data_IF_586971072079
#
_entry.id   IF_586971072079
#
_cell.length_a   1.000
_cell.length_b   1.000
_cell.length_c   1.000
_cell.angle_alpha   90.00
_cell.angle_beta   90.00
_cell.angle_gamma   90.00
#
_symmetry.space_group_name_H-M   'P 1'
#
loop_
_entity.id
_entity.type
_entity.pdbx_description
1 polymer ?
#
# COMPACT_ATOMS: atom_id res chain seq x y z
N UNK A 1 -15.85 -1.61 -6.54
CA UNK A 1 -15.33 -1.61 -8.01
C UNK A 1 -14.43 -3.07 -8.10
N UNK A 2 -13.74 -2.80 -6.87
CA UNK A 2 -12.41 -4.06 -6.68
C UNK A 2 -11.88 -3.39 -5.10
N UNK A 3 -11.57 -4.35 -4.28
CA UNK A 3 -11.08 -3.83 -3.14
C UNK A 3 -9.47 -3.96 -3.42
N UNK A 4 -9.15 -3.36 -2.02
CA UNK A 4 -7.53 -3.59 -1.80
C UNK A 4 -7.08 -3.54 -0.75
N UNK A 5 -5.66 -4.11 -0.56
CA UNK A 5 -5.11 -4.38 0.23
C UNK A 5 -3.90 -3.77 0.48
N UNK A 6 -2.74 -3.07 1.59
CA UNK A 6 -1.67 -2.42 1.36
C UNK A 6 -0.75 -3.89 2.40
N UNK A 7 0.14 -3.47 1.91
CA UNK A 7 1.46 -4.54 1.98
C UNK A 7 2.71 -4.01 1.94
N UNK A 8 3.61 -4.18 3.29
CA UNK A 8 5.01 -3.46 2.93
C UNK A 8 6.02 -4.59 3.42
N UNK A 9 7.29 -4.16 2.99
CA UNK A 9 8.30 -5.36 3.41
C UNK A 9 7.80 -5.84 5.09
N UNK A 10 8.32 -4.33 5.79
CA UNK A 10 8.10 -5.07 7.11
C UNK A 10 6.78 -4.83 7.97
N UNK A 11 5.73 -4.73 7.03
CA UNK A 11 4.39 -4.81 8.04
C UNK A 11 4.48 -3.03 8.69
N UNK A 12 5.55 -2.48 8.78
CA UNK A 12 5.29 -1.08 9.34
C UNK A 12 4.61 -0.62 8.31
N UNK A 13 4.14 0.90 9.26
CA UNK A 13 2.98 1.72 8.46
C UNK A 13 3.36 2.41 7.44
N UNK A 14 2.77 2.46 6.22
CA UNK A 14 2.96 3.05 5.04
C UNK A 14 3.54 4.46 5.27
N UNK A 15 4.40 4.99 4.40
CA UNK A 15 4.70 6.63 4.72
C UNK A 15 4.34 7.31 3.37
N UNK A 16 3.87 8.60 3.64
CA UNK A 16 3.35 9.25 2.78
C UNK A 16 4.45 10.28 3.11
N UNK A 17 4.65 11.14 1.64
CA UNK A 17 5.35 12.79 1.48
C UNK A 17 3.95 13.51 1.32
N UNK A 18 3.33 13.56 2.69
CA UNK A 18 2.33 14.18 3.28
C UNK A 18 2.69 16.02 2.94
N UNK A 19 3.85 16.14 2.55
CA UNK A 19 4.21 17.44 2.27
C UNK A 19 3.37 17.72 0.91
N UNK A 20 3.03 16.91 0.05
CA UNK A 20 2.79 16.98 -1.46
C UNK A 20 0.80 16.14 -1.30
N UNK A 21 0.30 16.28 -0.25
CA UNK A 21 -1.09 15.66 0.13
C UNK A 21 -1.60 16.68 -0.27
N UNK A 22 -2.86 16.63 -1.46
CA UNK A 22 -4.06 17.57 -1.73
C UNK A 22 -4.57 17.72 -1.08
N UNK A 23 -4.58 18.71 0.49
CA UNK A 23 -5.64 18.40 1.42
C UNK A 23 -6.83 19.38 1.04
N UNK A 24 -7.28 20.19 0.13
CA UNK A 24 -8.16 20.83 -0.44
C UNK A 24 -9.24 20.03 -1.94
N UNK A 25 -8.73 19.05 -2.10
CA UNK A 25 -9.36 17.66 -3.15
C UNK A 25 -9.95 17.06 -2.47
N UNK A 26 -11.50 17.19 -2.58
CA UNK A 26 -12.77 16.52 -2.04
C UNK A 26 -12.67 14.85 -2.72
N UNK A 27 -11.85 14.53 -3.32
CA UNK A 27 -12.43 13.47 -4.26
C UNK A 27 -10.71 12.54 -3.05
N UNK A 28 -9.69 12.82 -2.91
CA UNK A 28 -8.64 12.56 -2.50
C UNK A 28 -8.36 12.19 -0.76
N UNK A 29 -8.90 13.45 -0.21
CA UNK A 29 -9.04 13.22 1.05
C UNK A 29 -9.79 12.15 1.65
N UNK A 30 -11.26 12.29 1.20
CA UNK A 30 -12.54 11.31 1.45
C UNK A 30 -11.70 10.10 1.49
N UNK A 31 -11.13 9.57 0.40
CA UNK A 31 -10.38 8.40 0.17
C UNK A 31 -9.53 7.89 0.73
N UNK A 32 -8.43 8.44 0.75
CA UNK A 32 -7.52 8.57 2.05
C UNK A 32 -7.68 8.03 3.41
N UNK A 33 -8.85 9.28 3.90
CA UNK A 33 -9.33 9.16 5.15
C UNK A 33 -10.18 7.40 5.46
N UNK A 34 -10.99 7.19 4.25
CA UNK A 34 -11.53 6.03 4.08
C UNK A 34 -10.87 4.76 4.51
N UNK A 35 -9.57 4.98 4.08
CA UNK A 35 -8.69 3.65 3.67
C UNK A 35 -7.18 3.84 4.70
N UNK A 36 -7.38 5.06 5.38
CA UNK A 36 -6.50 5.02 6.57
C UNK A 36 -5.75 3.89 7.57
N UNK A 37 -6.86 3.34 7.87
CA UNK A 37 -6.52 2.09 8.67
C UNK A 37 -5.75 1.11 8.03
N UNK A 38 -5.58 0.64 6.41
CA UNK A 38 -4.94 0.27 6.14
C UNK A 38 -3.53 0.57 5.47
N UNK A 39 -3.35 1.99 5.89
CA UNK A 39 -1.93 2.36 5.63
C UNK A 39 -1.38 2.29 6.63
N UNK A 40 -2.14 2.37 7.81
CA UNK A 40 -1.43 2.38 9.45
C UNK A 40 -1.30 1.41 9.63
N UNK A 41 -1.65 -0.11 9.65
CA UNK A 41 -1.44 -1.19 9.16
C UNK A 41 -1.30 -2.27 8.40
N UNK A 42 -0.50 -2.05 7.64
CA UNK A 42 -0.81 -2.82 6.48
C UNK A 42 -0.03 -3.98 6.52
N UNK A 43 -0.34 -5.23 5.96
CA UNK A 43 0.00 -6.58 5.72
C UNK A 43 1.66 -6.61 5.69
N UNK A 44 2.32 -7.25 6.26
CA UNK A 44 3.73 -8.21 6.12
C UNK A 44 3.73 -8.55 4.65
N UNK A 45 4.72 -8.15 3.79
CA UNK A 45 4.82 -8.53 2.23
C UNK A 45 4.77 -10.40 2.04
N UNK A 46 5.91 -10.87 2.98
CA UNK A 46 6.16 -11.87 3.20
C UNK A 46 5.08 -12.61 3.71
N UNK A 47 4.40 -12.56 4.40
CA UNK A 47 2.77 -13.14 4.95
C UNK A 47 1.74 -13.15 3.36
N UNK A 48 1.69 -12.46 2.94
CA UNK A 48 0.94 -11.93 1.78
C UNK A 48 1.18 -13.40 0.85
N UNK A 49 2.20 -13.00 0.20
CA UNK A 49 3.00 -14.10 -0.24
C UNK A 49 3.27 -15.24 -0.15
N UNK A 50 3.56 -15.96 0.58
CA UNK A 50 3.14 -16.99 1.42
C UNK A 50 1.73 -17.81 1.38
N UNK A 51 0.97 -16.56 1.50
CA UNK A 51 -0.63 -17.44 1.17
C UNK A 51 -1.32 -17.08 -0.14
N UNK A 52 -0.34 -16.78 -1.06
CA UNK A 52 -0.63 -16.97 -2.86
C UNK A 52 -0.70 -18.73 -3.26
N UNK A 53 -2.01 -18.51 -3.96
CA UNK A 53 -1.98 -20.08 -4.32
C UNK A 53 -3.06 -19.61 -5.53
N UNK A 54 -3.29 -20.79 -6.19
CA UNK A 54 -4.30 -20.92 -7.74
C UNK A 54 -5.46 -19.79 -7.81
N UNK A 55 -5.93 -20.31 -6.32
CA UNK A 55 -7.12 -19.37 -6.11
C UNK A 55 -7.10 -18.68 -5.04
N UNK A 56 -6.39 -17.41 -5.48
CA UNK A 56 -5.98 -15.93 -4.73
C UNK A 56 -6.55 -15.13 -5.73
N UNK A 57 -7.52 -14.32 -4.88
CA UNK A 57 -8.43 -13.31 -5.63
C UNK A 57 -7.96 -11.90 -6.00
N UNK A 58 -6.72 -11.78 -6.03
CA UNK A 58 -5.59 -10.56 -6.38
C UNK A 58 -5.46 -10.99 -7.64
N UNK A 59 -6.13 -9.51 -8.48
CA UNK A 59 -6.28 -9.63 -9.99
C UNK A 59 -4.90 -8.82 -10.30
N UNK A 60 -4.36 -7.71 -9.50
CA UNK A 60 -3.32 -7.14 -10.06
C UNK A 60 -2.27 -6.39 -8.91
N UNK A 61 -1.25 -6.41 -8.80
CA UNK A 61 0.10 -5.64 -8.12
C UNK A 61 -0.10 -4.17 -8.32
N UNK A 62 -0.01 -3.13 -7.55
CA UNK A 62 -0.24 -1.52 -8.08
C UNK A 62 1.15 -1.57 -6.77
N UNK A 63 2.23 -1.22 -7.48
CA UNK A 63 3.84 -0.69 -6.35
C UNK A 63 3.97 1.28 -7.05
N UNK A 64 3.32 1.95 -5.89
CA UNK A 64 3.39 3.60 -6.46
C UNK A 64 4.61 3.71 -6.09
N UNK A 65 4.61 5.05 -6.72
CA UNK A 65 6.48 5.93 -6.69
C UNK A 65 6.25 6.43 -5.29
N UNK A 66 6.80 7.78 -5.66
CA UNK A 66 7.85 8.94 -5.06
C UNK A 66 8.69 8.09 -4.50
N UNK A 67 9.79 9.00 -3.86
CA UNK A 67 11.66 8.46 -3.56
C UNK A 67 11.43 7.33 -2.38
N UNK A 68 10.50 7.10 -2.11
CA UNK A 68 10.46 5.77 -0.89
C UNK A 68 10.67 4.61 -1.66
N UNK A 69 9.71 4.74 -2.57
CA UNK A 69 9.97 3.03 -3.07
C UNK A 69 11.57 2.50 -3.61
N UNK A 70 12.17 3.54 -3.80
CA UNK A 70 13.94 3.05 -3.75
C UNK A 70 14.38 2.97 -2.71
N UNK A 71 13.46 2.86 -1.62
CA UNK A 71 14.53 2.25 -0.49
C UNK A 71 13.61 0.56 0.02
N UNK A 72 14.87 0.13 -0.64
CA UNK A 72 14.21 -1.78 0.22
C UNK A 72 13.79 -2.43 -0.54
N UNK A 73 12.59 -1.94 -1.29
CA UNK A 73 11.83 -2.46 -2.52
C UNK A 73 12.85 -3.37 -3.40
N UNK A 74 13.49 -2.14 -4.05
CA UNK A 74 14.31 -3.07 -5.29
C UNK A 74 15.16 -4.07 -4.91
N UNK A 75 15.27 -4.12 -3.52
CA UNK A 75 16.70 -5.21 -3.14
C UNK A 75 15.71 -6.53 -2.42
N UNK A 76 14.66 -6.58 -2.07
CA UNK A 76 13.38 -6.98 -1.49
C UNK A 76 13.50 -8.57 -2.43
N UNK A 77 13.86 -9.64 -1.83
CA UNK A 77 13.81 -11.22 -2.37
C UNK A 77 12.37 -11.70 -1.34
#
# INVERSE_FOLDING_TARGET
GFEFEVATISGLMTKFEYWAMPHKDEKVMPFFEQHKSLFRNPKKLADVVASLNADSEYAAIFVPGGHGALIGLPESQ
#
